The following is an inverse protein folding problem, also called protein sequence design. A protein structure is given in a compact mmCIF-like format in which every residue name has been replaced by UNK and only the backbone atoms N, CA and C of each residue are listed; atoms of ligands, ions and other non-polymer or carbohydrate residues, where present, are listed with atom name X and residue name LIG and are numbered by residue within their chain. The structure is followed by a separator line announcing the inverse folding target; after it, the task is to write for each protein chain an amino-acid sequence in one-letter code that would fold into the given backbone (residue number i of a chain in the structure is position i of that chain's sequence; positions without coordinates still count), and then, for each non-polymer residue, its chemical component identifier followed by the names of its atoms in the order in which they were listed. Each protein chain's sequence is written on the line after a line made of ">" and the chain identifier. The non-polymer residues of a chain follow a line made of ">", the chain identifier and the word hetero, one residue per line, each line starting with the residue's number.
data_IF_098396368221
#
_entry.id   IF_098396368221
#
_cell.length_a   1.000
_cell.length_b   1.000
_cell.length_c   1.000
_cell.angle_alpha   90.00
_cell.angle_beta   90.00
_cell.angle_gamma   90.00
#
_symmetry.space_group_name_H-M   'P 1'
#
loop_
_entity.id
_entity.type
_entity.pdbx_description
1 polymer ?
#
# COMPACT_ATOMS: atom_id res chain seq x y z
N UNK A 1 6.73 -0.54 13.41
CA UNK A 1 5.69 0.82 13.54
C UNK A 1 6.29 1.76 12.65
N UNK A 2 7.77 2.28 13.52
CA UNK A 2 8.68 2.87 12.95
C UNK A 2 9.67 3.04 11.62
N UNK A 3 9.13 1.68 11.30
CA UNK A 3 10.09 1.45 10.15
C UNK A 3 8.98 1.66 8.48
N UNK A 4 7.39 1.12 8.90
CA UNK A 4 6.30 2.05 7.88
C UNK A 4 6.20 3.51 8.03
N UNK A 5 6.64 4.40 8.88
CA UNK A 5 6.34 5.76 8.68
C UNK A 5 7.52 6.39 8.23
N UNK A 6 8.74 5.73 8.58
CA UNK A 6 9.66 6.19 7.82
C UNK A 6 9.97 5.87 6.37
N UNK A 7 9.00 4.57 5.93
CA UNK A 7 8.86 4.30 4.65
C UNK A 7 7.80 5.06 3.83
N UNK A 8 6.86 5.51 4.58
CA UNK A 8 5.88 6.32 4.27
C UNK A 8 6.37 8.34 3.82
N UNK A 9 7.52 8.54 4.54
CA UNK A 9 7.89 9.55 4.65
C UNK A 9 6.76 10.76 5.90
N UNK A 10 6.34 10.08 6.89
CA UNK A 10 5.80 10.88 7.90
C UNK A 10 6.42 11.05 8.92
N UNK A 11 7.62 10.09 9.40
CA UNK A 11 8.31 10.34 10.74
C UNK A 11 9.20 11.67 10.73
N UNK A 12 9.73 11.99 9.71
CA UNK A 12 10.79 13.09 9.34
C UNK A 12 9.99 14.15 9.72
N UNK A 13 8.49 14.37 9.16
CA UNK A 13 7.58 15.46 9.27
C UNK A 13 7.07 15.62 10.70
N UNK A 14 6.71 14.30 11.31
CA UNK A 14 5.99 13.94 13.26
C UNK A 14 7.32 14.79 13.98
N UNK A 15 8.49 14.74 13.46
CA UNK A 15 9.82 14.93 14.23
C UNK A 15 10.05 16.04 14.54
N UNK A 16 9.68 16.61 13.11
CA UNK A 16 9.88 18.50 12.80
C UNK A 16 9.04 19.23 13.83
N UNK A 17 7.59 18.69 13.68
CA UNK A 17 6.31 19.51 14.44
C UNK A 17 6.93 19.31 15.71
N UNK A 18 7.32 18.41 16.10
CA UNK A 18 7.37 18.41 17.66
C UNK A 18 8.95 19.09 18.35
N UNK A 19 9.63 19.46 17.52
CA UNK A 19 10.85 20.34 17.51
C UNK A 19 10.45 21.52 17.68
N UNK A 20 9.27 22.07 16.79
CA UNK A 20 8.69 23.42 16.33
C UNK A 20 7.96 23.96 17.39
N UNK A 21 7.57 22.90 18.30
CA UNK A 21 6.17 23.36 19.19
C UNK A 21 7.41 23.68 20.53
N UNK A 22 8.32 23.13 20.40
CA UNK A 22 8.90 22.78 21.69
C UNK A 22 9.82 24.53 21.54
N UNK A 23 10.21 25.11 20.34
CA UNK A 23 10.57 26.11 20.20
C UNK A 23 9.79 27.53 19.84
N UNK A 24 8.39 27.17 20.02
CA UNK A 24 7.79 28.31 19.18
C UNK A 24 7.87 29.53 20.19
N UNK A 25 8.88 29.97 20.28
CA UNK A 25 8.61 31.23 20.94
C UNK A 25 8.71 32.69 20.34
N UNK A 26 7.12 32.89 19.61
CA UNK A 26 6.74 34.16 18.87
C UNK A 26 7.70 34.62 17.60
N UNK A 27 8.59 33.59 17.48
CA UNK A 27 9.00 33.40 15.76
C UNK A 27 8.63 33.49 15.15
N UNK A 28 8.28 34.45 14.19
CA UNK A 28 7.24 33.95 13.01
C UNK A 28 7.54 33.49 11.51
N UNK A 29 9.27 33.62 11.20
CA UNK A 29 9.52 32.22 10.80
C UNK A 29 9.23 30.64 11.53
N UNK A 30 9.64 30.59 12.82
CA UNK A 30 9.16 29.20 12.89
C UNK A 30 7.84 28.84 12.88
N UNK A 31 6.81 29.81 13.15
CA UNK A 31 5.38 29.41 13.10
C UNK A 31 4.80 29.28 11.80
N UNK A 32 5.92 30.40 10.82
CA UNK A 32 5.15 29.82 9.28
C UNK A 32 6.31 28.75 8.84
N UNK A 33 6.83 27.95 9.22
CA UNK A 33 7.32 26.34 8.91
C UNK A 33 7.13 25.63 9.55
N UNK A 34 6.24 25.44 10.66
CA UNK A 34 5.36 24.70 11.50
C UNK A 34 4.07 24.82 10.50
N UNK A 35 3.29 26.19 10.35
CA UNK A 35 2.29 25.91 9.14
C UNK A 35 2.76 24.89 7.98
N UNK A 36 3.30 25.22 7.62
CA UNK A 36 3.45 24.36 6.20
C UNK A 36 3.83 22.78 6.18
N UNK A 37 4.91 22.53 7.45
CA UNK A 37 5.03 21.44 7.51
C UNK A 37 3.64 20.32 8.42
N UNK A 38 3.00 21.08 8.87
CA UNK A 38 1.46 20.76 9.46
C UNK A 38 0.52 20.11 8.07
N UNK A 39 0.57 21.49 7.13
CA UNK A 39 -0.28 20.91 5.74
C UNK A 39 0.34 20.24 5.13
N UNK A 40 1.65 19.97 5.31
CA UNK A 40 2.54 18.44 4.42
C UNK A 40 1.90 17.68 4.89
N UNK A 41 1.78 17.55 6.25
CA UNK A 41 1.41 16.50 6.76
C UNK A 41 0.18 15.98 7.35
N UNK A 42 -0.89 16.91 6.98
CA UNK A 42 -2.51 16.98 6.95
C UNK A 42 -2.34 16.51 5.35
N UNK A 43 -1.67 17.07 4.32
CA UNK A 43 -1.87 16.44 2.76
C UNK A 43 -1.63 14.74 2.89
N UNK A 44 -0.85 14.30 3.58
CA UNK A 44 0.10 13.02 3.75
C UNK A 44 -1.30 12.28 4.28
N UNK A 45 -2.39 12.84 4.85
CA UNK A 45 -3.51 12.04 5.83
C UNK A 45 -2.58 11.18 7.29
N UNK A 46 -1.39 12.31 7.92
CA UNK A 46 -0.27 11.77 8.63
C UNK A 46 -0.85 11.32 9.38
N UNK A 47 -2.41 12.11 10.55
CA UNK A 47 -2.52 11.87 11.83
C UNK A 47 -3.60 10.53 11.63
N UNK A 48 -4.15 10.66 10.35
CA UNK A 48 -5.14 9.03 10.44
C UNK A 48 -4.41 7.90 10.43
N UNK A 49 -2.77 7.47 10.03
CA UNK A 49 -1.72 6.74 9.43
C UNK A 49 -1.73 5.61 10.63
N UNK A 50 -1.81 5.48 12.01
CA UNK A 50 -1.90 5.20 13.15
C UNK A 50 -2.93 3.81 13.06
N UNK A 51 -4.71 4.68 12.42
CA UNK A 51 -5.73 4.12 12.51
C UNK A 51 -5.57 3.20 11.40
N UNK A 52 -5.01 3.50 9.92
CA UNK A 52 -4.88 2.81 8.98
C UNK A 52 -3.91 1.76 9.08
N UNK A 53 -3.03 2.17 9.84
CA UNK A 53 -2.19 1.12 9.78
C UNK A 53 -2.09 -0.03 10.56
N UNK A 54 -3.32 0.02 12.00
CA UNK A 54 -3.72 -0.77 12.44
C UNK A 54 -5.15 -1.54 11.59
N UNK A 55 -5.44 -0.87 11.13
CA UNK A 55 -6.34 -1.56 9.86
C UNK A 55 -5.62 -2.41 9.10
N UNK A 56 -4.53 -2.25 8.44
CA UNK A 56 -4.00 -2.94 7.21
C UNK A 56 -3.32 -4.03 7.87
N UNK A 57 -2.93 -3.86 8.99
CA UNK A 57 -1.89 -4.94 10.13
C UNK A 57 -2.73 -6.16 10.05
N UNK A 58 -3.83 -5.66 10.89
CA UNK A 58 -4.76 -6.41 11.06
C UNK A 58 -5.52 -7.37 10.42
N UNK A 59 -5.74 -6.70 8.62
CA UNK A 59 -6.37 -7.25 7.95
C UNK A 59 -5.23 -8.33 7.00
N UNK A 60 -3.86 -7.97 6.90
CA UNK A 60 -3.15 -8.76 6.17
C UNK A 60 -2.79 -10.09 7.87
N UNK A 61 -3.45 -10.09 8.64
CA UNK A 61 -3.15 -11.19 9.51
C UNK A 61 -1.98 -11.21 10.80
N UNK A 62 -1.63 -9.83 11.14
CA UNK A 62 -0.54 -9.31 11.70
C UNK A 62 -1.62 -8.70 13.20
N UNK A 63 -0.76 -9.27 14.03
CA UNK A 63 -1.11 -8.79 15.31
C UNK A 63 -0.57 -7.99 16.55
N UNK A 64 -0.96 -6.65 16.93
CA UNK A 64 -0.36 -5.46 17.30
C UNK A 64 0.70 -5.71 17.75
N UNK A 65 1.50 -7.08 18.41
CA UNK A 65 2.80 -7.04 18.70
C UNK A 65 3.51 -6.68 17.66
N UNK A 66 3.57 -7.05 17.10
CA UNK A 66 4.52 -6.81 15.51
C UNK A 66 4.74 -5.54 15.34
N UNK A 67 4.12 -4.32 16.15
CA UNK A 67 4.41 -2.73 16.42
C UNK A 67 5.99 -2.94 16.47
N UNK A 68 5.93 -3.42 17.76
CA UNK A 68 7.00 -3.05 18.73
C UNK A 68 8.00 -3.81 18.51
N UNK A 69 8.57 -4.98 17.43
CA UNK A 69 9.35 -5.48 16.60
C UNK A 69 10.17 -5.01 15.73
N UNK A 70 11.32 -5.18 16.14
CA UNK A 70 12.40 -4.58 15.29
C UNK A 70 12.10 -6.02 13.23
N UNK A 71 12.81 -4.93 12.46
CA UNK A 71 12.13 -5.50 11.32
C UNK A 71 13.05 -7.37 11.49
N UNK A 72 14.43 -6.94 11.51
CA UNK A 72 15.18 -8.33 12.21
C UNK A 72 15.00 -9.83 12.38
N UNK A 73 13.59 -9.42 13.89
CA UNK A 73 13.10 -10.31 14.19
C UNK A 73 12.16 -10.94 14.36
N UNK A 74 11.46 -10.37 12.87
CA UNK A 74 9.91 -10.97 11.98
C UNK A 74 10.79 -11.93 11.15
N UNK A 75 9.54 -13.35 11.06
CA UNK A 75 10.14 -14.22 9.94
C UNK A 75 9.84 -13.41 8.50
N UNK A 76 9.81 -14.39 7.98
CA UNK A 76 10.01 -14.22 6.02
C UNK A 76 8.30 -13.44 5.80
N UNK A 77 7.47 -14.56 5.94
CA UNK A 77 6.40 -14.08 5.82
C UNK A 77 5.94 -12.41 6.08
N UNK A 78 6.42 -12.28 7.83
CA UNK A 78 5.52 -11.41 8.43
C UNK A 78 6.58 -10.14 7.84
N UNK A 79 8.01 -9.96 7.47
CA UNK A 79 8.70 -8.89 6.65
C UNK A 79 7.87 -8.87 5.79
N UNK A 80 7.29 -9.90 4.44
CA UNK A 80 6.50 -9.50 3.62
C UNK A 80 4.90 -9.06 3.42
N UNK A 81 4.18 -9.13 4.89
CA UNK A 81 3.08 -8.82 5.30
C UNK A 81 3.04 -6.81 5.63
N UNK A 82 4.31 -7.00 6.07
CA UNK A 82 4.58 -6.05 6.68
C UNK A 82 4.99 -4.55 5.72
N UNK A 83 6.45 -4.96 4.66
CA UNK A 83 6.57 -4.27 2.97
C UNK A 83 5.73 -4.06 2.15
N UNK A 84 4.25 -5.07 2.26
CA UNK A 84 2.72 -4.72 1.62
C UNK A 84 2.40 -3.54 2.36
N UNK A 85 1.89 -4.04 3.80
CA UNK A 85 1.73 -2.78 4.48
C UNK A 85 2.13 -1.30 4.34
N UNK A 86 3.25 -1.55 4.27
CA UNK A 86 3.90 0.05 3.95
C UNK A 86 3.77 0.64 2.78
N UNK A 87 3.32 -0.42 1.44
CA UNK A 87 3.43 0.24 0.32
C UNK A 87 1.73 0.44 -0.14
N UNK A 88 0.73 -0.03 0.74
CA UNK A 88 -0.73 0.05 0.87
C UNK A 88 -0.81 1.39 1.28
N UNK A 89 -0.26 1.88 2.50
CA UNK A 89 -0.37 2.87 3.36
C UNK A 89 0.51 4.07 2.71
N UNK A 90 1.24 4.56 1.59
CA UNK A 90 2.23 4.94 0.84
C UNK A 90 1.43 6.76 0.14
N UNK A 91 0.05 5.90 0.24
CA UNK A 91 -0.52 7.04 -1.01
C UNK A 91 0.72 7.28 -2.29
N UNK A 92 -0.07 6.90 -3.23
CA UNK A 92 0.71 6.27 -4.68
C UNK A 92 0.01 6.99 -5.67
N UNK A 93 0.22 7.34 -6.93
CA UNK A 93 -0.36 8.14 -7.97
C UNK A 93 -0.99 6.88 -9.17
N UNK A 94 0.08 5.65 -8.73
CA UNK A 94 -0.04 4.22 -9.24
C UNK A 94 0.46 3.19 -8.31
N UNK A 95 -0.15 2.17 -8.27
CA UNK A 95 0.14 0.94 -7.24
C UNK A 95 0.60 -0.24 -8.01
N UNK A 96 1.56 -0.92 -8.04
CA UNK A 96 2.36 -2.01 -8.98
C UNK A 96 2.72 -2.91 -7.75
N UNK A 97 1.84 -4.04 -7.92
CA UNK A 97 2.06 -5.25 -6.98
C UNK A 97 2.73 -6.30 -7.60
N UNK A 98 3.65 -6.99 -7.04
CA UNK A 98 3.90 -8.51 -7.83
C UNK A 98 3.72 -9.43 -7.09
N UNK A 99 2.92 -10.44 -7.31
CA UNK A 99 2.62 -11.76 -6.93
C UNK A 99 1.92 -11.01 -5.18
N UNK A 100 1.41 -10.41 -4.47
CA UNK A 100 1.07 -9.51 -3.83
C UNK A 100 0.04 -10.79 -2.60
N UNK A 101 -0.89 -11.59 -3.28
CA UNK A 101 -0.76 -12.93 -2.44
C UNK A 101 -0.39 -13.96 -2.06
N UNK A 102 1.03 -14.31 -2.49
CA UNK A 102 1.62 -14.61 -1.66
C UNK A 102 2.11 -14.56 -0.98
N UNK A 103 2.13 -16.10 0.32
CA UNK A 103 2.39 -15.89 1.68
C UNK A 103 1.07 -15.35 2.53
N UNK A 104 -0.38 -15.01 2.07
CA UNK A 104 -1.20 -14.63 2.55
C UNK A 104 -1.96 -16.17 2.89
N UNK A 105 -2.79 -16.36 4.10
CA UNK A 105 -3.66 -16.92 4.49
C UNK A 105 -5.02 -16.28 3.86
N UNK A 106 -6.24 -17.34 3.29
CA UNK A 106 -7.12 -16.77 2.33
C UNK A 106 -7.85 -15.73 3.13
N UNK A 107 -8.04 -15.08 4.45
CA UNK A 107 -8.86 -14.17 5.14
C UNK A 107 -7.64 -12.69 4.95
N UNK A 108 -6.62 -12.95 4.69
CA UNK A 108 -5.80 -11.65 4.37
C UNK A 108 -6.03 -11.56 2.49
N UNK A 109 -5.54 -12.65 2.15
CA UNK A 109 -6.38 -12.16 0.04
C UNK A 109 -7.79 -11.88 0.29
N UNK A 110 -8.86 -11.99 0.83
CA UNK A 110 -10.20 -11.77 0.74
C UNK A 110 -10.00 -10.48 1.24
N UNK A 111 -9.65 -10.07 2.42
CA UNK A 111 -9.12 -8.50 2.75
C UNK A 111 -8.15 -7.87 1.89
N UNK A 112 -7.75 -8.19 1.00
CA UNK A 112 -6.53 -7.28 0.36
C UNK A 112 -6.82 -7.36 -1.24
N UNK A 113 -7.81 -8.01 -1.25
CA UNK A 113 -8.60 -7.96 -3.16
C UNK A 113 -9.66 -6.94 -2.34
N UNK A 114 -10.50 -6.72 -1.04
CA UNK A 114 -11.39 -5.62 -1.11
C UNK A 114 -10.82 -4.39 -1.02
N UNK A 115 -9.52 -4.52 0.04
CA UNK A 115 -9.48 -3.37 0.14
C UNK A 115 -8.49 -2.66 -1.16
N UNK A 116 -8.11 -3.27 -2.24
CA UNK A 116 -7.95 -2.65 -3.24
C UNK A 116 -8.80 -2.42 -4.34
N UNK A 117 -9.96 -2.62 -4.02
CA UNK A 117 -11.34 -2.45 -4.94
C UNK A 117 -11.58 -0.95 -4.37
N UNK A 118 -11.03 -0.69 -2.72
CA UNK A 118 -11.64 0.81 -2.50
C UNK A 118 -10.83 1.73 -2.58
N UNK A 119 -9.39 1.46 -2.85
CA UNK A 119 -8.34 1.90 -3.47
C UNK A 119 -8.90 3.28 -4.49
N UNK A 120 -8.29 4.58 -4.33
CA UNK A 120 -8.70 5.33 -5.34
C UNK A 120 -7.61 5.74 -6.58
N UNK A 121 -6.20 5.06 -6.55
CA UNK A 121 -5.55 5.22 -7.32
C UNK A 121 -5.19 4.11 -8.26
N UNK A 122 -5.07 4.14 -9.29
CA UNK A 122 -4.50 2.97 -10.95
C UNK A 122 -4.09 1.99 -10.50
N UNK A 123 -4.27 0.63 -10.22
CA UNK A 123 -3.72 -0.34 -9.80
C UNK A 123 -2.77 -1.71 -10.71
N UNK A 124 -1.67 -1.75 -10.69
CA UNK A 124 -0.95 -2.67 -11.63
C UNK A 124 -0.68 -3.96 -11.51
N UNK A 125 -1.27 -5.52 -11.33
CA UNK A 125 -0.81 -6.36 -10.20
C UNK A 125 -0.55 -7.49 -11.30
N UNK A 126 0.35 -7.67 -11.01
CA UNK A 126 1.48 -9.09 -11.82
C UNK A 126 0.98 -10.33 -10.81
N UNK A 127 -0.06 -11.42 -11.22
CA UNK A 127 -0.39 -12.41 -10.44
C UNK A 127 -0.46 -13.69 -11.38
N UNK A 128 -0.29 -14.84 -10.94
CA UNK A 128 -0.63 -16.15 -11.06
C UNK A 128 -1.81 -16.80 -10.25
N UNK A 129 -2.88 -15.76 -9.43
CA UNK A 129 -3.74 -16.04 -8.51
C UNK A 129 -5.21 -15.58 -9.38
N UNK A 130 -5.98 -16.87 -10.12
CA UNK A 130 -6.83 -16.40 -11.52
C UNK A 130 -8.15 -15.37 -10.49
N UNK A 131 -8.03 -15.84 -9.03
CA UNK A 131 -9.90 -15.83 -8.67
C UNK A 131 -9.12 -14.11 -8.08
N UNK A 132 -7.91 -13.85 -7.54
CA UNK A 132 -7.84 -12.57 -7.27
C UNK A 132 -7.93 -11.45 -8.15
N UNK A 133 -7.72 -12.17 -9.65
CA UNK A 133 -7.68 -11.22 -10.99
C UNK A 133 -8.81 -11.10 -11.18
N UNK A 134 -10.13 -12.22 -11.51
CA UNK A 134 -11.32 -12.08 -11.27
C UNK A 134 -12.22 -10.89 -10.39
N UNK A 135 -11.71 -10.92 -9.12
CA UNK A 135 -12.26 -10.43 -8.30
C UNK A 135 -11.64 -9.24 -8.02
N UNK A 136 -10.67 -8.54 -8.51
CA UNK A 136 -10.16 -6.67 -8.74
C UNK A 136 -9.96 -6.28 -9.78
N UNK A 137 -9.62 -6.97 -10.63
CA UNK A 137 -9.41 -6.36 -11.97
C UNK A 137 -10.19 -5.94 -13.13
N UNK A 138 -9.91 -4.72 -13.79
CA UNK A 138 -11.01 -4.33 -15.13
C UNK A 138 -10.22 -4.56 -16.33
N UNK A 139 -9.47 -4.86 -16.39
CA UNK A 139 -8.60 -5.10 -17.56
C UNK A 139 -7.35 -5.95 -17.39
N UNK A 140 -7.08 -6.58 -18.77
CA UNK A 140 -5.93 -7.95 -18.44
C UNK A 140 -4.74 -7.47 -19.49
N UNK A 141 -3.55 -7.13 -19.23
CA UNK A 141 -2.08 -6.68 -20.70
C UNK A 141 -1.82 -8.36 -20.43
N UNK A 142 -1.53 -8.80 -21.73
CA UNK A 142 -0.52 -9.55 -21.93
C UNK A 142 0.68 -9.45 -22.39
N UNK A 143 1.64 -10.17 -22.46
CA UNK A 143 3.14 -10.38 -23.10
C UNK A 143 2.86 -10.83 -24.11
N UNK A 144 2.67 -11.04 -25.31
CA UNK A 144 2.17 -12.08 -26.08
C UNK A 144 4.03 -12.66 -26.46
N UNK A 145 4.04 -14.09 -26.53
CA UNK A 145 5.64 -14.40 -26.36
C UNK A 145 6.29 -14.38 -27.99
N UNK A 146 5.35 -14.47 -28.46
CA UNK A 146 5.93 -14.80 -30.22
C UNK A 146 5.94 -13.26 -30.45
N UNK A 147 5.16 -12.14 -30.32
CA UNK A 147 5.77 -10.78 -30.65
C UNK A 147 6.18 -10.18 -29.75
N UNK A 148 6.31 -10.13 -28.90
CA UNK A 148 6.79 -9.30 -27.53
C UNK A 148 5.59 -8.07 -27.55
N UNK A 149 4.39 -8.34 -27.91
CA UNK A 149 3.38 -6.94 -27.99
C UNK A 149 3.17 -7.41 -26.74
N UNK A 150 2.04 -5.69 -26.23
CA UNK A 150 1.43 -5.57 -25.34
C UNK A 150 0.03 -5.95 -25.93
N UNK A 151 -1.02 -6.71 -25.75
CA UNK A 151 -2.31 -7.12 -26.04
C UNK A 151 -3.35 -6.48 -25.01
N UNK A 152 -4.38 -5.72 -24.65
CA UNK A 152 -5.12 -5.11 -23.80
C UNK A 152 -6.26 -6.37 -23.92
N UNK A 153 -6.83 -6.69 -23.03
CA UNK A 153 -8.33 -7.51 -22.93
C UNK A 153 -9.39 -6.76 -21.89
N UNK A 154 -10.39 -6.15 -22.49
CA UNK A 154 -11.15 -5.29 -21.54
C UNK A 154 -11.61 -6.65 -20.05
N UNK A 155 -11.81 -6.30 -19.42
CA UNK A 155 -12.96 -7.15 -18.02
C UNK A 155 -11.76 -7.74 -17.53
N UNK A 156 -12.30 -9.02 -16.68
CA UNK A 156 -11.79 -9.78 -15.49
C UNK A 156 -11.10 -10.88 -16.37
N UNK A 157 -10.75 -11.82 -15.33
CA UNK A 157 -9.74 -12.82 -15.87
C UNK A 157 -10.99 -14.18 -16.58
N UNK A 158 -11.70 -13.99 -16.52
CA UNK A 158 -12.82 -15.16 -16.96
C UNK A 158 -13.07 -14.63 -18.17
N UNK A 159 -13.26 -13.04 -18.70
CA UNK A 159 -13.70 -12.50 -19.86
C UNK A 159 -12.34 -12.85 -20.77
N UNK A 160 -11.40 -12.33 -20.03
CA UNK A 160 -10.47 -13.02 -21.10
C UNK A 160 -9.74 -14.25 -21.43
N UNK A 161 -10.40 -15.34 -20.45
CA UNK A 161 -10.29 -16.64 -20.91
C UNK A 161 -11.21 -17.33 -21.99
N UNK A 162 -12.13 -16.37 -21.88
CA UNK A 162 -13.49 -16.48 -22.83
C UNK A 162 -12.80 -15.80 -24.66
N UNK A 163 -12.42 -14.25 -24.31
CA UNK A 163 -11.35 -14.22 -25.60
C UNK A 163 -10.48 -14.89 -25.99
N UNK A 164 -9.46 -15.72 -25.22
CA UNK A 164 -8.59 -16.74 -25.89
C UNK A 164 -8.77 -17.65 -26.65
N UNK A 165 -10.31 -18.10 -26.21
CA UNK A 165 -10.72 -19.48 -26.53
C UNK A 165 -11.40 -19.33 -27.87
N UNK A 166 -11.95 -18.31 -28.31
CA UNK A 166 -12.36 -17.71 -29.33
C UNK A 166 -11.43 -17.32 -30.78
N UNK A 167 -10.24 -17.07 -30.19
CA UNK A 167 -9.08 -16.99 -31.35
C UNK A 167 -8.21 -18.63 -31.70
#
# INVERSE_FOLDING_TARGET
>A
ESFIKKYIGIDVLEARLHELENEMDNDQNKIDEYCNIQNEYIRLDGYNIPYKLDKVLLGLGLNQEIKSKKIKELSGGQKEKVMLSAVLLKGTDLLILDEPTNNLDLKSIEWLEKYLKEIQCPIMIVSHDRKSLDDVVTKIIEIDYFTRNLIEYPGNYSEYKKFKQQQ
#
